data_IF_756726775556
#
_entry.id   IF_756726775556
#
_cell.length_a   1.000
_cell.length_b   1.000
_cell.length_c   1.000
_cell.angle_alpha   90.00
_cell.angle_beta   90.00
_cell.angle_gamma   90.00
#
_symmetry.space_group_name_H-M   'P 1'
#
loop_
_entity.id
_entity.type
_entity.pdbx_description
1 polymer ?
#
# COMPACT_ATOMS: atom_id res chain seq x y z
N UNK A 1 43.60 -85.38 14.13
CA UNK A 1 42.38 -86.29 14.04
C UNK A 1 41.08 -85.90 13.80
N UNK A 2 40.59 -85.64 12.81
CA UNK A 2 38.82 -86.07 12.37
C UNK A 2 37.92 -85.27 13.20
N UNK A 3 37.23 -84.19 12.29
CA UNK A 3 36.47 -85.03 10.94
C UNK A 3 35.23 -83.64 11.61
N UNK A 4 35.34 -82.77 10.51
CA UNK A 4 34.27 -82.49 9.10
C UNK A 4 32.97 -82.66 10.28
N UNK A 5 32.08 -81.45 9.80
CA UNK A 5 30.93 -81.40 9.09
C UNK A 5 30.33 -79.86 8.80
N UNK A 6 30.40 -79.50 7.50
CA UNK A 6 29.30 -79.09 6.50
C UNK A 6 28.00 -78.81 6.98
N UNK A 7 27.37 -77.74 7.21
CA UNK A 7 25.97 -77.14 7.12
C UNK A 7 25.64 -76.24 6.11
N UNK A 8 24.73 -76.80 5.28
CA UNK A 8 24.35 -75.42 4.12
C UNK A 8 23.21 -75.27 4.93
N UNK A 9 22.53 -73.81 4.34
CA UNK A 9 21.43 -73.21 3.85
C UNK A 9 20.82 -72.15 5.47
N UNK A 10 20.24 -71.17 4.84
CA UNK A 10 19.40 -70.50 4.06
C UNK A 10 19.66 -69.07 3.93
N UNK A 11 19.28 -69.08 2.85
CA UNK A 11 18.94 -67.56 2.38
C UNK A 11 17.78 -66.76 3.21
N UNK A 12 17.72 -65.62 3.48
CA UNK A 12 16.84 -65.03 4.57
C UNK A 12 17.07 -63.56 4.18
N UNK A 13 16.79 -63.32 2.85
CA UNK A 13 16.34 -61.97 2.45
C UNK A 13 15.19 -61.45 2.95
N UNK A 14 15.72 -60.08 3.87
CA UNK A 14 14.49 -59.72 4.56
C UNK A 14 14.65 -58.21 3.68
N UNK A 15 13.54 -57.88 2.28
CA UNK A 15 13.33 -56.65 2.60
C UNK A 15 12.72 -55.61 3.11
N UNK A 16 13.22 -54.61 3.57
CA UNK A 16 12.59 -53.90 4.54
C UNK A 16 12.55 -52.76 3.63
N UNK A 17 10.78 -52.62 2.86
CA UNK A 17 10.62 -51.34 2.41
C UNK A 17 10.38 -50.29 2.97
N UNK A 18 11.33 -49.51 3.61
CA UNK A 18 11.46 -48.19 4.00
C UNK A 18 9.93 -47.50 3.19
N UNK A 19 8.71 -47.45 3.92
CA UNK A 19 7.86 -46.18 3.21
C UNK A 19 8.52 -44.77 3.79
N UNK A 20 9.04 -44.33 2.54
CA UNK A 20 9.92 -43.24 2.75
C UNK A 20 8.28 -41.92 2.96
N UNK A 21 7.47 -41.58 3.64
CA UNK A 21 6.81 -41.12 3.36
C UNK A 21 7.39 -39.60 3.64
N UNK A 22 7.13 -38.65 2.24
CA UNK A 22 7.88 -37.88 1.67
C UNK A 22 6.92 -36.75 2.52
N UNK A 23 7.14 -35.83 3.15
CA UNK A 23 5.80 -34.90 3.36
C UNK A 23 5.19 -33.73 2.02
N UNK A 24 4.41 -34.00 2.17
CA UNK A 24 4.17 -32.81 1.05
C UNK A 24 4.26 -31.44 1.12
N UNK A 25 4.98 -31.18 0.67
CA UNK A 25 5.62 -29.69 0.74
C UNK A 25 3.90 -29.04 0.60
N UNK A 26 3.31 -28.64 1.29
CA UNK A 26 1.92 -27.20 1.22
C UNK A 26 2.84 -26.48 0.31
N UNK A 27 2.60 -26.39 -0.83
CA UNK A 27 2.93 -25.19 -1.46
C UNK A 27 1.63 -23.99 -1.32
N UNK A 28 2.72 -23.09 -0.49
CA UNK A 28 1.90 -21.92 -0.50
C UNK A 28 1.55 -21.43 -1.60
N UNK A 29 0.80 -21.53 -1.74
CA UNK A 29 -0.10 -20.93 -3.01
C UNK A 29 -0.26 -19.42 -3.11
N UNK A 30 0.82 -18.80 -3.04
CA UNK A 30 0.96 -17.13 -3.28
C UNK A 30 0.64 -16.49 -3.94
N UNK A 31 -1.17 -16.48 -3.98
CA UNK A 31 -1.62 -15.01 -4.86
C UNK A 31 -1.76 -14.05 -5.56
N UNK A 32 -0.39 -14.72 -6.30
CA UNK A 32 -0.03 -13.56 -7.00
C UNK A 32 -1.45 -12.42 -7.50
N UNK A 33 -1.83 -11.75 -6.96
CA UNK A 33 -2.78 -10.96 -7.47
C UNK A 33 -2.21 -10.36 -9.10
N UNK A 34 -3.48 -10.38 -9.99
CA UNK A 34 -3.61 -9.53 -11.00
C UNK A 34 -2.98 -8.82 -11.05
N UNK A 35 -2.00 -7.92 -12.66
CA UNK A 35 -1.43 -6.64 -12.08
C UNK A 35 -2.24 -5.32 -12.16
N UNK A 36 -3.49 -5.65 -12.19
CA UNK A 36 -4.18 -4.76 -12.59
C UNK A 36 -5.22 -4.48 -11.23
N UNK A 37 -5.82 -5.74 -10.44
CA UNK A 37 -5.64 -5.58 -9.20
C UNK A 37 -4.83 -4.82 -7.96
N UNK A 38 -3.71 -5.46 -8.52
CA UNK A 38 -2.14 -4.87 -7.54
C UNK A 38 -2.18 -3.25 -8.06
N UNK A 39 -2.69 -2.61 -9.04
CA UNK A 39 -2.70 -1.22 -9.27
C UNK A 39 -3.88 -0.66 -8.71
N UNK A 40 -4.92 -1.40 -8.75
CA UNK A 40 -6.28 -0.65 -8.12
C UNK A 40 -6.28 -1.11 -6.88
N UNK A 41 -5.62 -1.94 -6.07
CA UNK A 41 -5.19 -1.58 -4.64
C UNK A 41 -3.94 -0.49 -3.75
N UNK A 42 -3.14 -0.76 -4.68
CA UNK A 42 -2.20 0.77 -4.68
C UNK A 42 -3.14 1.56 -4.48
N UNK A 43 -4.09 2.26 -5.59
CA UNK A 43 -4.53 3.18 -5.39
C UNK A 43 -5.37 3.27 -4.30
N UNK A 44 -6.08 2.46 -3.87
CA UNK A 44 -7.22 3.08 -3.07
C UNK A 44 -6.47 2.71 -1.52
N UNK A 45 -5.53 2.62 -1.49
CA UNK A 45 -4.55 2.61 -0.41
C UNK A 45 -3.80 3.93 -0.37
N UNK A 46 -3.43 4.23 -1.61
CA UNK A 46 -2.78 5.75 -1.19
C UNK A 46 -4.05 7.51 -1.03
N UNK A 47 -5.33 6.29 -1.18
CA UNK A 47 -6.72 7.27 -1.21
C UNK A 47 -6.69 7.52 -0.01
N UNK A 48 -6.67 6.12 0.27
CA UNK A 48 -6.87 6.10 2.32
C UNK A 48 -5.75 7.03 3.14
N UNK A 49 -4.62 6.44 2.93
CA UNK A 49 -3.81 7.44 3.57
C UNK A 49 -3.54 8.80 3.42
N UNK A 50 -3.65 9.21 1.98
CA UNK A 50 -4.06 10.34 1.46
C UNK A 50 -4.90 11.55 2.34
N UNK A 51 -5.82 10.67 2.24
CA UNK A 51 -7.18 11.14 3.46
C UNK A 51 -7.10 11.64 4.75
N UNK A 52 -6.67 10.81 5.35
CA UNK A 52 -5.82 10.47 6.30
C UNK A 52 -4.87 11.63 6.99
N UNK A 53 -4.01 11.92 6.10
CA UNK A 53 -3.05 12.94 6.06
C UNK A 53 -4.05 14.36 6.27
N UNK A 54 -4.55 14.46 4.89
CA UNK A 54 -5.73 15.64 4.77
C UNK A 54 -6.49 15.84 6.54
N UNK A 55 -7.07 15.10 6.95
CA UNK A 55 -7.95 14.91 8.45
C UNK A 55 -7.27 15.25 9.39
N UNK A 56 -6.17 14.64 9.60
CA UNK A 56 -5.38 14.96 11.01
C UNK A 56 -4.37 16.21 10.74
N UNK A 57 -3.75 16.37 9.30
CA UNK A 57 -2.80 17.96 9.32
C UNK A 57 -3.55 19.01 8.78
N UNK A 58 -4.63 18.75 7.92
CA UNK A 58 -4.77 19.99 7.42
C UNK A 58 -6.63 20.41 7.56
N UNK A 59 -7.47 19.69 8.40
CA UNK A 59 -8.76 19.68 8.93
C UNK A 59 -9.11 20.73 9.70
N UNK A 60 -8.13 21.17 10.74
CA UNK A 60 -7.93 22.46 11.61
C UNK A 60 -8.54 23.67 10.50
N UNK A 61 -8.31 23.97 9.68
CA UNK A 61 -8.35 24.89 8.62
C UNK A 61 -9.27 24.71 7.46
N UNK A 62 -8.91 23.57 6.69
CA UNK A 62 -9.39 23.36 5.32
C UNK A 62 -11.02 22.58 5.74
N UNK A 63 -11.84 22.67 4.68
CA UNK A 63 -12.46 21.15 4.33
C UNK A 63 -11.75 20.75 3.66
N UNK A 64 -11.60 19.22 4.23
CA UNK A 64 -10.62 18.08 3.48
C UNK A 64 -11.50 17.26 2.78
N UNK A 65 -13.07 17.30 2.69
CA UNK A 65 -13.60 16.01 1.91
C UNK A 65 -14.49 17.02 0.69
N UNK A 66 -15.52 16.32 0.87
CA UNK A 66 -16.15 16.58 -0.92
C UNK A 66 -17.44 17.47 0.22
N UNK A 67 -17.87 17.79 1.13
CA UNK A 67 -18.95 18.81 1.52
C UNK A 67 -18.31 19.62 2.70
N UNK A 68 -19.10 20.49 2.84
CA UNK A 68 -18.51 21.50 4.09
C UNK A 68 -17.96 22.35 3.62
N UNK A 69 -17.52 23.51 4.57
CA UNK A 69 -16.96 24.78 4.60
C UNK A 69 -16.09 25.13 5.47
N UNK A 70 -14.50 25.71 4.97
CA UNK A 70 -13.38 25.65 5.89
C UNK A 70 -12.99 26.60 7.14
N UNK A 71 -12.86 25.82 8.13
CA UNK A 71 -13.13 26.29 9.51
C UNK A 71 -12.55 27.48 8.95
N UNK A 72 -11.26 28.16 8.59
CA UNK A 72 -10.57 29.01 8.10
C UNK A 72 -11.04 29.41 6.94
N UNK A 73 -11.37 30.72 7.07
CA UNK A 73 -12.01 31.99 5.78
C UNK A 73 -10.97 31.68 4.67
N UNK A 74 -9.71 32.20 4.60
CA UNK A 74 -9.23 31.83 3.59
C UNK A 74 -8.62 30.46 2.95
N UNK A 75 -8.62 29.70 3.83
CA UNK A 75 -8.39 28.65 3.91
C UNK A 75 -9.45 27.60 2.60
N UNK A 76 -8.96 27.35 1.24
CA UNK A 76 -10.13 26.85 0.20
C UNK A 76 -10.13 25.81 0.88
N UNK A 77 -11.85 25.49 0.54
CA UNK A 77 -11.89 23.90 0.82
C UNK A 77 -11.19 22.70 0.01
N UNK A 78 -10.42 21.49 -0.01
CA UNK A 78 -9.91 20.75 -0.63
C UNK A 78 -10.38 20.55 -2.68
N UNK A 79 -11.97 20.08 -2.28
CA UNK A 79 -12.58 19.77 -3.24
C UNK A 79 -12.68 21.19 -4.61
N UNK A 80 -11.93 21.95 -4.34
CA UNK A 80 -12.18 23.31 -4.98
C UNK A 80 -10.64 23.38 -5.56
N UNK A 81 -9.49 22.71 -5.62
CA UNK A 81 -8.06 23.26 -5.54
C UNK A 81 -7.95 23.55 -6.94
N UNK A 82 -8.62 22.56 -7.66
CA UNK A 82 -8.07 22.36 -9.77
C UNK A 82 -8.95 23.78 -10.13
N UNK A 83 -9.18 24.58 -9.36
CA UNK A 83 -9.95 25.72 -10.06
C UNK A 83 -8.92 27.02 -10.40
N UNK A 84 -7.68 26.89 -9.61
CA UNK A 84 -7.08 27.69 -9.77
C UNK A 84 -5.64 27.10 -10.72
N UNK A 85 -5.08 26.17 -10.61
CA UNK A 85 -4.16 25.22 -10.67
C UNK A 85 -3.92 23.96 -10.78
N UNK A 86 -3.17 22.58 -12.06
CA UNK A 86 -3.66 21.16 -11.41
C UNK A 86 -3.52 21.11 -10.01
N UNK A 87 -4.10 20.36 -9.03
CA UNK A 87 -3.48 19.55 -8.07
C UNK A 87 -2.15 19.26 -7.86
N UNK A 88 -1.58 18.75 -8.71
CA UNK A 88 -0.48 18.07 -9.15
C UNK A 88 0.97 19.19 -8.85
N UNK A 89 0.36 20.42 -9.34
CA UNK A 89 1.62 21.30 -8.91
C UNK A 89 1.86 21.78 -7.66
N UNK A 90 0.99 20.55 -6.89
CA UNK A 90 0.97 21.21 -5.20
C UNK A 90 2.55 19.88 -4.51
N UNK A 91 2.99 19.34 -5.47
CA UNK A 91 3.76 18.06 -5.35
C UNK A 91 4.87 18.76 -4.54
N UNK A 92 5.58 19.91 -5.58
CA UNK A 92 6.99 20.71 -5.32
C UNK A 92 6.85 21.56 -3.64
N UNK A 93 5.93 22.34 -3.85
CA UNK A 93 5.11 22.85 -2.34
C UNK A 93 5.00 22.44 -1.41
N UNK A 94 5.19 20.98 -1.30
CA UNK A 94 4.97 20.46 -0.30
C UNK A 94 6.13 19.38 0.03
N UNK A 95 6.56 19.48 -1.02
CA UNK A 95 7.86 18.44 -0.93
C UNK A 95 9.35 19.76 0.16
N UNK A 96 8.80 20.79 -0.47
CA UNK A 96 9.86 21.81 -0.19
C UNK A 96 9.54 22.76 0.86
N UNK A 97 8.63 22.73 1.70
CA UNK A 97 7.80 23.00 3.01
C UNK A 97 7.74 24.50 2.48
N UNK A 98 6.96 25.08 1.61
CA UNK A 98 6.47 26.48 0.94
C UNK A 98 5.91 26.64 1.76
N UNK A 99 5.57 28.03 1.82
CA UNK A 99 4.36 28.41 2.35
C UNK A 99 3.54 29.28 0.71
N UNK A 100 2.39 28.14 0.67
CA UNK A 100 1.18 28.40 0.01
C UNK A 100 0.23 28.79 -0.23
N UNK A 101 -0.51 29.53 -1.03
CA UNK A 101 -2.22 29.91 -0.63
C UNK A 101 -2.05 31.21 0.06
N UNK A 102 -1.87 30.92 1.13
CA UNK A 102 -2.59 31.90 2.56
C UNK A 102 -1.46 32.18 3.87
N UNK A 103 -1.30 33.31 4.11
CA UNK A 103 -0.25 33.32 5.33
C UNK A 103 0.02 32.10 6.77
N UNK A 104 -1.33 32.35 6.69
CA UNK A 104 -1.61 31.37 7.88
C UNK A 104 -1.04 30.04 7.62
N UNK A 105 -1.07 29.41 6.60
CA UNK A 105 -0.72 27.77 6.04
C UNK A 105 0.73 27.58 7.07
N UNK A 106 0.46 26.80 7.72
CA UNK A 106 1.79 25.85 8.66
C UNK A 106 2.94 25.22 7.32
N UNK A 107 3.98 25.34 7.34
CA UNK A 107 4.76 25.04 6.61
C UNK A 107 4.93 22.99 7.27
N UNK A 108 4.61 22.17 6.22
CA UNK A 108 4.67 20.98 6.00
C UNK A 108 5.85 20.34 5.72
N UNK A 109 6.28 19.16 5.82
CA UNK A 109 7.62 18.56 4.99
C UNK A 109 6.76 17.45 5.20
N UNK A 110 6.70 16.69 4.40
CA UNK A 110 5.63 15.31 3.75
C UNK A 110 7.03 14.30 3.03
N UNK A 111 6.93 13.26 3.57
CA UNK A 111 7.84 12.39 2.68
C UNK A 111 7.30 11.97 1.25
N UNK A 112 7.97 11.52 0.16
CA UNK A 112 7.51 11.47 -1.41
C UNK A 112 6.42 10.74 -1.69
N UNK A 113 6.31 9.87 -0.33
CA UNK A 113 4.95 8.55 -0.58
C UNK A 113 3.97 9.20 -0.13
N UNK A 114 3.91 10.11 1.04
CA UNK A 114 2.80 10.92 1.72
C UNK A 114 2.38 12.27 1.04
N UNK A 115 3.26 12.71 -0.08
CA UNK A 115 3.09 14.02 -1.22
C UNK A 115 1.79 12.98 -2.05
N UNK A 116 2.44 11.75 -2.87
CA UNK A 116 1.68 11.01 -3.97
C UNK A 116 0.64 10.82 -3.20
N UNK A 117 0.37 10.28 -1.98
CA UNK A 117 -0.75 9.55 -1.49
C UNK A 117 -1.87 11.17 -1.06
N UNK A 118 -0.96 11.82 -0.78
CA UNK A 118 -2.34 13.28 -0.34
C UNK A 118 -2.74 13.65 -2.02
N UNK A 119 -1.78 14.11 -3.14
CA UNK A 119 -2.39 14.08 -4.26
C UNK A 119 -3.16 13.34 -5.01
N UNK A 120 -3.13 11.90 -4.66
CA UNK A 120 -3.72 10.90 -5.47
C UNK A 120 -4.84 11.14 -4.91
N UNK A 121 -5.62 11.68 -3.22
CA UNK A 121 -6.70 11.61 -2.10
C UNK A 121 -7.33 13.17 -2.89
N UNK A 122 -6.66 14.24 -3.39
CA UNK A 122 -7.18 15.63 -3.70
C UNK A 122 -7.76 15.84 -4.87
N UNK A 123 -7.05 14.67 -5.83
CA UNK A 123 -7.48 14.63 -7.56
C UNK A 123 -8.48 13.94 -7.21
N UNK A 124 -8.54 12.68 -6.77
CA UNK A 124 -10.15 12.25 -6.18
C UNK A 124 -11.68 12.91 -5.92
N UNK A 125 -11.56 14.08 -4.90
CA UNK A 125 -12.49 14.71 -4.41
C UNK A 125 -12.87 16.17 -5.17
N UNK A 126 -12.08 16.56 -6.49
CA UNK A 126 -12.13 17.84 -7.15
C UNK A 126 -13.65 18.05 -7.97
N UNK A 127 -14.29 18.58 -7.35
CA UNK A 127 -15.74 19.02 -7.94
C UNK A 127 -15.22 19.67 -9.77
N UNK A 128 -16.01 19.26 -10.38
CA UNK A 128 -15.70 19.49 -12.19
C UNK A 128 -16.66 20.99 -11.93
N UNK A 129 -15.53 22.19 -12.99
CA UNK A 129 -16.08 23.65 -12.59
C UNK A 129 -17.12 23.76 -13.30
N UNK A 130 -17.82 24.25 -12.53
CA UNK A 130 -19.24 24.32 -13.22
C UNK A 130 -18.59 25.54 -14.21
N UNK A 131 -18.15 25.79 -15.64
CA UNK A 131 -17.93 26.84 -16.58
C UNK A 131 -19.16 27.61 -16.58
#
# INVERSE_FOLDING_TARGET
MLLRRTGLLALGLLALTACHTTPAAETEETVVAAPEEQTQFEFDSKIKVGKLIAETRCAKCHATGTEGDSPHPDAKPFRYLSENYPVRDLEEALAEGIVVGHPDMPVFVLSPYEIDSLITYLESIQEPHSA
#
